data_IF_328037237036
#
_entry.id   IF_328037237036
#
_cell.length_a   1.000
_cell.length_b   1.000
_cell.length_c   1.000
_cell.angle_alpha   90.00
_cell.angle_beta   90.00
_cell.angle_gamma   90.00
#
_symmetry.space_group_name_H-M   'P 1'
#
loop_
_entity.id
_entity.type
_entity.pdbx_description
1 polymer ?
#
# COMPACT_ATOMS: atom_id res chain seq x y z
N UNK A 1 57.69 -28.66 70.58
CA UNK A 1 56.34 -27.86 70.38
C UNK A 1 56.43 -27.13 69.69
N UNK A 2 56.01 -27.33 68.41
CA UNK A 2 54.50 -27.31 67.69
C UNK A 2 54.61 -25.36 67.78
N UNK A 3 54.48 -25.15 66.54
CA UNK A 3 53.12 -25.06 65.64
C UNK A 3 53.92 -24.47 63.67
N UNK A 4 53.44 -25.43 62.76
CA UNK A 4 52.97 -24.95 61.61
C UNK A 4 51.98 -23.94 61.59
N UNK A 5 51.91 -22.99 60.65
CA UNK A 5 51.13 -23.04 59.85
C UNK A 5 51.40 -21.46 58.15
N UNK A 6 51.87 -22.25 57.47
CA UNK A 6 50.80 -21.88 56.11
C UNK A 6 51.09 -21.00 55.04
N UNK A 7 52.00 -21.25 54.15
CA UNK A 7 52.33 -20.53 52.71
C UNK A 7 50.91 -20.19 52.23
N UNK A 8 50.55 -19.29 52.34
CA UNK A 8 49.44 -18.83 51.63
C UNK A 8 50.34 -18.60 49.78
N UNK A 9 50.34 -19.26 48.68
CA UNK A 9 50.00 -19.42 47.22
C UNK A 9 49.49 -18.14 46.88
N UNK A 10 49.45 -16.83 46.99
CA UNK A 10 48.56 -15.52 46.60
C UNK A 10 48.91 -16.42 44.72
N UNK A 11 47.98 -17.09 44.21
CA UNK A 11 47.42 -17.56 42.49
C UNK A 11 47.03 -16.14 42.12
N UNK A 12 47.66 -15.27 41.43
CA UNK A 12 46.78 -14.03 40.73
C UNK A 12 46.54 -14.62 39.61
N UNK A 13 45.42 -15.08 39.71
CA UNK A 13 44.58 -15.35 38.31
C UNK A 13 44.12 -14.13 37.66
N UNK A 14 45.14 -13.35 36.69
CA UNK A 14 44.42 -12.44 35.34
C UNK A 14 43.23 -13.13 35.02
N UNK A 15 42.24 -13.05 35.22
CA UNK A 15 40.96 -13.22 34.54
C UNK A 15 41.15 -12.17 33.44
N UNK A 16 41.42 -12.10 32.47
CA UNK A 16 41.42 -11.48 30.99
C UNK A 16 39.90 -11.64 31.38
N UNK A 17 39.41 -10.96 31.00
CA UNK A 17 37.50 -11.22 30.34
C UNK A 17 38.00 -11.53 29.41
N UNK A 18 37.07 -12.66 29.35
CA UNK A 18 36.51 -13.46 28.09
C UNK A 18 35.87 -12.43 27.27
N UNK A 19 36.20 -12.40 25.95
CA UNK A 19 35.35 -11.26 25.54
C UNK A 19 34.34 -11.48 24.91
N UNK A 20 33.42 -10.97 26.00
CA UNK A 20 31.64 -11.48 25.56
C UNK A 20 31.42 -11.39 23.67
N UNK A 21 31.22 -12.52 23.45
CA UNK A 21 30.51 -12.44 22.50
C UNK A 21 29.36 -11.77 22.30
N UNK A 22 28.96 -10.61 21.85
CA UNK A 22 28.31 -9.79 21.91
C UNK A 22 26.93 -10.45 21.15
N UNK A 23 25.52 -10.93 21.74
CA UNK A 23 24.73 -11.57 21.58
C UNK A 23 23.71 -11.00 20.38
N UNK A 24 23.74 -11.59 19.47
CA UNK A 24 23.10 -10.83 17.60
C UNK A 24 21.94 -9.82 18.41
N UNK A 25 21.80 -8.65 18.05
CA UNK A 25 20.55 -7.89 18.32
C UNK A 25 19.32 -8.26 17.50
N UNK A 26 18.00 -9.06 18.16
CA UNK A 26 17.09 -9.36 17.76
C UNK A 26 16.36 -8.56 16.54
N UNK A 27 15.96 -9.74 16.15
CA UNK A 27 15.86 -9.05 14.45
C UNK A 27 14.41 -8.34 14.50
N UNK A 28 13.78 -7.98 15.34
CA UNK A 28 12.57 -7.05 15.41
C UNK A 28 13.31 -5.59 15.35
N UNK A 29 14.11 -5.64 16.49
CA UNK A 29 15.45 -4.52 16.69
C UNK A 29 16.53 -3.84 15.75
N UNK A 30 16.62 -4.70 14.59
CA UNK A 30 17.07 -4.71 13.54
C UNK A 30 16.23 -3.85 12.69
N UNK A 31 14.68 -4.18 12.74
CA UNK A 31 13.51 -4.07 11.74
C UNK A 31 13.29 -2.07 12.02
N UNK A 32 13.51 -2.10 13.67
CA UNK A 32 13.15 -0.49 13.65
C UNK A 32 14.30 0.34 13.03
N UNK A 33 15.43 -0.20 12.60
CA UNK A 33 16.12 0.95 12.10
C UNK A 33 15.40 1.37 10.58
N UNK A 34 15.21 0.58 9.97
CA UNK A 34 14.43 0.14 8.69
C UNK A 34 13.61 1.01 8.45
N UNK A 35 12.76 1.36 9.65
CA UNK A 35 11.15 1.92 9.67
C UNK A 35 11.72 3.63 9.90
N UNK A 36 10.85 4.47 9.01
CA UNK A 36 10.83 5.96 9.27
C UNK A 36 9.22 6.66 9.31
N UNK A 37 9.66 7.66 10.05
CA UNK A 37 8.48 8.53 9.61
C UNK A 37 8.01 9.37 8.90
N UNK A 38 7.25 9.09 8.14
CA UNK A 38 6.81 10.02 6.81
C UNK A 38 5.76 11.15 7.21
N UNK A 39 6.53 12.32 6.84
CA UNK A 39 5.63 13.84 7.19
C UNK A 39 5.76 14.49 5.85
N UNK A 40 4.23 15.42 5.89
CA UNK A 40 4.00 15.94 4.72
C UNK A 40 3.86 17.54 5.64
N UNK A 41 4.79 18.49 5.06
CA UNK A 41 5.02 20.19 5.39
C UNK A 41 4.40 21.07 4.66
N UNK A 42 3.64 21.58 5.27
CA UNK A 42 3.58 23.04 4.33
C UNK A 42 3.77 23.30 2.99
N UNK A 43 3.01 23.43 1.83
CA UNK A 43 3.30 23.83 0.49
C UNK A 43 3.28 24.68 0.07
N UNK A 44 4.94 25.40 0.46
CA UNK A 44 5.85 26.77 0.43
C UNK A 44 6.20 27.26 1.85
N UNK A 45 7.54 27.16 2.15
CA UNK A 45 8.49 28.45 2.85
C UNK A 45 9.17 26.97 3.87
N UNK A 46 10.27 27.47 3.93
CA UNK A 46 11.28 27.01 4.87
C UNK A 46 11.37 27.20 6.65
N UNK A 47 12.05 26.33 6.76
CA UNK A 47 13.11 26.81 7.84
C UNK A 47 13.99 26.17 8.47
N UNK A 48 15.39 25.73 8.76
CA UNK A 48 15.68 24.27 9.33
C UNK A 48 16.79 24.53 10.93
N UNK A 49 17.25 23.46 11.41
CA UNK A 49 18.55 23.31 12.03
C UNK A 49 19.17 22.20 12.26
N UNK A 50 20.38 22.02 13.11
CA UNK A 50 21.43 21.13 12.66
C UNK A 50 22.07 20.58 13.96
N UNK A 51 22.58 19.31 14.89
CA UNK A 51 23.68 19.24 16.18
C UNK A 51 23.85 18.04 16.42
N UNK A 52 24.62 17.70 15.90
CA UNK A 52 26.56 16.47 16.41
C UNK A 52 25.91 15.38 17.41
N UNK A 53 26.84 14.12 17.28
CA UNK A 53 26.63 13.16 17.60
C UNK A 53 27.16 12.60 18.68
N UNK A 54 26.73 12.12 19.30
CA UNK A 54 27.45 10.92 20.32
C UNK A 54 27.06 9.69 20.87
N UNK A 55 28.14 8.40 21.50
CA UNK A 55 28.07 7.07 21.67
C UNK A 55 27.15 6.12 21.33
N UNK A 56 27.80 4.54 21.00
CA UNK A 56 26.17 4.17 20.60
C UNK A 56 25.88 3.38 21.76
N UNK A 57 24.65 3.97 21.32
CA UNK A 57 23.56 3.15 22.33
C UNK A 57 22.34 2.19 21.30
N UNK A 58 21.56 1.30 21.99
CA UNK A 58 20.76 0.57 21.22
C UNK A 58 19.72 1.43 20.36
N UNK A 59 18.55 0.63 19.41
CA UNK A 59 18.08 1.33 18.76
C UNK A 59 16.72 1.87 19.87
N UNK A 60 16.52 0.91 20.80
CA UNK A 60 15.75 1.36 21.49
C UNK A 60 16.10 2.90 22.27
N UNK A 61 17.13 2.43 23.16
CA UNK A 61 17.61 3.98 23.99
C UNK A 61 17.99 5.35 23.15
N UNK A 62 18.00 5.06 21.30
CA UNK A 62 17.69 6.25 20.74
C UNK A 62 16.11 6.89 20.55
N UNK A 63 14.70 5.92 20.61
CA UNK A 63 14.00 5.88 19.83
C UNK A 63 13.02 7.20 21.59
N UNK A 64 13.85 6.31 22.71
CA UNK A 64 12.87 7.18 23.44
C UNK A 64 13.23 8.55 24.32
N UNK A 65 14.43 9.05 23.84
CA UNK A 65 15.09 10.72 24.29
C UNK A 65 14.42 11.58 23.74
N UNK A 66 13.48 11.76 22.83
CA UNK A 66 12.80 12.58 22.97
C UNK A 66 11.67 12.25 21.49
N UNK A 67 10.41 12.90 21.01
CA UNK A 67 9.50 12.74 19.97
C UNK A 67 9.98 13.63 18.18
N UNK A 68 10.14 13.14 17.67
CA UNK A 68 10.49 14.44 16.67
C UNK A 68 9.40 15.33 16.66
N UNK A 69 9.65 16.53 16.51
CA UNK A 69 8.73 17.71 16.18
C UNK A 69 7.80 18.07 15.14
N UNK A 70 6.91 17.65 14.67
CA UNK A 70 5.68 17.56 13.85
C UNK A 70 4.61 18.99 13.54
N UNK A 71 4.48 19.39 14.54
CA UNK A 71 3.37 19.95 15.19
C UNK A 71 2.68 20.86 13.49
N UNK A 72 3.58 21.44 12.43
CA UNK A 72 3.36 21.77 11.30
C UNK A 72 2.88 20.98 10.27
N UNK A 73 3.04 19.61 10.51
CA UNK A 73 3.06 18.36 9.33
C UNK A 73 1.69 18.09 8.96
N UNK A 74 1.01 18.72 8.17
CA UNK A 74 0.02 18.65 7.06
C UNK A 74 -0.96 16.99 7.40
N UNK A 75 -0.21 16.41 6.64
CA UNK A 75 -0.07 14.81 7.09
C UNK A 75 0.99 14.18 7.38
N UNK A 76 0.73 12.86 8.39
CA UNK A 76 2.00 11.54 8.85
C UNK A 76 1.26 10.25 8.56
N UNK A 77 2.66 9.70 8.59
CA UNK A 77 2.51 8.48 8.59
C UNK A 77 3.33 7.73 8.62
N UNK A 78 3.84 6.18 8.16
CA UNK A 78 4.74 5.65 8.57
C UNK A 78 5.29 4.96 7.16
N UNK A 79 6.42 4.57 7.13
CA UNK A 79 7.32 4.26 5.89
C UNK A 79 8.54 3.25 6.26
N UNK A 80 9.12 2.07 5.01
CA UNK A 80 10.20 1.60 5.61
C UNK A 80 11.15 1.46 4.47
N UNK A 81 12.45 1.40 4.67
CA UNK A 81 13.46 1.83 3.36
C UNK A 81 13.82 0.03 3.10
N UNK A 82 13.67 -0.02 2.02
CA UNK A 82 14.28 -1.29 1.20
C UNK A 82 15.75 -0.84 0.37
N UNK A 83 16.74 -1.14 -0.13
CA UNK A 83 17.58 -1.31 -1.04
C UNK A 83 17.34 -1.91 -2.03
N UNK A 84 17.36 -1.02 -3.02
CA UNK A 84 17.03 -1.54 -4.87
C UNK A 84 18.14 -0.99 -5.67
N UNK A 85 19.15 -2.00 -6.39
CA UNK A 85 20.06 -2.12 -6.97
C UNK A 85 21.26 -0.88 -6.79
N UNK A 86 21.67 -0.72 -5.31
CA UNK A 86 22.60 -0.14 -4.91
C UNK A 86 22.15 1.05 -3.99
N UNK A 87 20.93 1.28 -4.00
CA UNK A 87 20.47 2.69 -3.78
C UNK A 87 18.90 2.34 -2.41
N UNK A 88 18.57 3.40 -1.73
CA UNK A 88 17.62 3.40 -0.70
C UNK A 88 16.61 3.83 -1.23
N UNK A 89 15.07 3.37 -0.62
CA UNK A 89 14.13 3.94 -1.61
C UNK A 89 13.23 3.75 0.11
N UNK A 90 12.25 4.79 -0.15
CA UNK A 90 11.17 4.60 1.47
C UNK A 90 9.52 4.12 0.66
N UNK A 91 9.45 2.90 0.89
CA UNK A 91 7.95 2.66 0.97
C UNK A 91 6.94 3.04 1.80
N UNK A 92 5.90 3.51 1.61
CA UNK A 92 4.97 4.46 2.19
C UNK A 92 3.33 3.70 1.11
N UNK A 93 2.21 4.18 1.85
CA UNK A 93 0.92 4.69 1.39
C UNK A 93 0.98 5.59 0.78
N UNK A 94 -0.07 5.83 -1.04
CA UNK A 94 -0.63 7.05 -1.46
C UNK A 94 -1.05 7.60 -0.65
N UNK A 95 -2.54 7.64 0.52
CA UNK A 95 -2.82 8.54 0.92
C UNK A 95 -2.15 9.15 2.21
N UNK A 96 -0.77 8.53 2.29
CA UNK A 96 0.02 9.89 3.34
C UNK A 96 0.39 10.45 2.41
N UNK A 97 1.08 10.55 1.76
CA UNK A 97 1.77 11.67 0.70
C UNK A 97 0.86 12.51 -0.40
N UNK A 98 -0.31 11.72 -0.46
CA UNK A 98 -1.26 12.80 -1.86
C UNK A 98 -1.17 14.22 -2.08
N UNK A 99 -1.40 14.66 -1.01
CA UNK A 99 -1.33 16.68 -0.52
C UNK A 99 -0.03 16.82 -0.70
N UNK A 100 1.32 16.32 -1.06
CA UNK A 100 2.48 16.75 -1.67
C UNK A 100 2.98 16.13 -2.85
N UNK A 101 1.75 15.67 -3.59
CA UNK A 101 2.72 15.14 -4.50
C UNK A 101 2.91 15.64 -5.83
N UNK A 102 2.44 16.88 -5.53
CA UNK A 102 2.85 18.06 -6.74
C UNK A 102 3.45 19.20 -6.37
N UNK A 103 4.11 18.90 -4.93
CA UNK A 103 5.13 19.99 -4.10
C UNK A 103 6.49 19.52 -4.05
N UNK A 104 7.31 19.88 -4.85
CA UNK A 104 8.52 19.43 -4.23
C UNK A 104 9.22 20.12 -2.88
N UNK A 105 9.71 19.58 -2.49
CA UNK A 105 10.14 19.54 -0.53
C UNK A 105 9.45 19.89 0.40
N UNK A 106 7.79 19.16 -0.03
CA UNK A 106 6.99 19.33 0.94
C UNK A 106 6.98 17.92 2.14
N UNK A 107 7.52 17.08 1.04
CA UNK A 107 8.24 15.29 1.66
C UNK A 107 9.36 15.00 3.11
N UNK A 108 9.31 14.98 3.80
CA UNK A 108 10.41 14.25 4.32
C UNK A 108 10.03 13.23 5.11
N UNK A 109 11.34 11.95 5.51
CA UNK A 109 11.02 11.40 6.52
C UNK A 109 11.93 11.34 7.24
N UNK A 110 11.82 10.74 8.79
CA UNK A 110 12.84 11.07 10.53
C UNK A 110 13.12 9.67 9.92
N UNK A 111 14.72 9.40 10.31
CA UNK A 111 15.14 8.61 11.38
C UNK A 111 14.75 8.05 12.41
N UNK A 112 15.50 6.66 12.57
CA UNK A 112 15.32 6.78 14.19
C UNK A 112 16.06 7.78 14.72
N UNK A 113 17.39 8.20 14.93
CA UNK A 113 18.09 9.25 14.99
C UNK A 113 17.81 10.45 14.81
N UNK A 114 16.40 10.46 13.95
CA UNK A 114 15.92 11.86 13.85
C UNK A 114 16.72 12.40 13.05
N UNK A 115 17.60 11.84 12.26
CA UNK A 115 17.89 12.68 11.29
C UNK A 115 16.96 12.92 10.57
N UNK A 116 16.88 14.20 9.57
CA UNK A 116 15.90 14.59 8.60
C UNK A 116 16.14 14.67 6.86
N UNK A 117 15.54 13.99 6.27
CA UNK A 117 15.80 13.52 5.13
C UNK A 117 14.68 14.07 3.84
N UNK A 118 14.81 14.70 3.03
CA UNK A 118 13.77 15.53 2.09
C UNK A 118 14.02 14.43 0.73
N UNK A 119 12.16 14.15 0.59
CA UNK A 119 12.05 12.82 -0.13
C UNK A 119 11.54 13.75 -1.42
N UNK A 120 11.86 12.63 -2.80
CA UNK A 120 11.28 12.36 -3.80
C UNK A 120 10.25 11.66 -4.51
N UNK A 121 8.89 11.59 -4.95
CA UNK A 121 8.40 10.55 -4.91
C UNK A 121 8.71 10.49 -6.66
N UNK A 122 9.35 9.34 -6.54
CA UNK A 122 9.38 8.59 -7.87
C UNK A 122 8.70 7.26 -8.18
N UNK A 123 7.58 7.01 -7.74
CA UNK A 123 6.17 5.86 -7.89
C UNK A 123 5.28 6.01 -7.14
N UNK A 124 4.49 6.01 -7.68
CA UNK A 124 2.97 5.31 -7.37
C UNK A 124 1.84 4.73 -7.74
N UNK A 125 1.03 4.20 -7.04
CA UNK A 125 -0.08 3.46 -7.16
C UNK A 125 -1.07 3.76 -6.47
N UNK A 126 -1.82 4.69 -6.34
CA UNK A 126 -3.29 4.83 -6.06
C UNK A 126 -4.38 3.37 -5.89
N UNK A 127 -3.69 2.39 -6.86
CA UNK A 127 -5.28 1.42 -6.75
C UNK A 127 -4.26 0.43 -5.70
N UNK A 128 -3.34 0.29 -5.77
CA UNK A 128 -2.99 -0.61 -4.37
C UNK A 128 -2.80 0.04 -3.33
N UNK A 129 -2.57 2.00 -3.16
CA UNK A 129 -2.04 2.77 -2.30
C UNK A 129 -0.78 2.36 -1.89
N UNK A 130 0.10 2.16 -2.76
CA UNK A 130 1.63 2.12 -2.58
C UNK A 130 2.52 3.03 -3.14
N UNK A 131 3.06 4.26 -2.51
CA UNK A 131 4.10 5.11 -2.79
C UNK A 131 5.30 4.57 -2.99
N UNK A 132 6.53 5.05 -3.56
CA UNK A 132 7.86 5.19 -3.70
C UNK A 132 8.42 6.51 -3.51
N UNK A 133 9.26 6.58 -2.70
CA UNK A 133 10.16 8.34 -2.30
C UNK A 133 11.08 7.47 -2.26
N UNK A 134 11.82 8.83 -2.64
CA UNK A 134 13.51 8.54 -3.11
C UNK A 134 14.42 9.35 -2.05
N UNK A 135 15.23 9.47 -1.89
CA UNK A 135 15.91 10.30 -0.98
C UNK A 135 16.57 11.57 -1.60
N UNK A 136 16.29 13.02 -1.38
CA UNK A 136 16.56 13.95 -2.48
C UNK A 136 18.06 14.59 -1.87
N UNK A 137 19.16 14.10 -2.22
CA UNK A 137 20.27 14.49 -2.19
C UNK A 137 21.13 13.06 -1.12
N UNK A 138 22.07 13.07 0.01
CA UNK A 138 22.90 12.04 0.61
C UNK A 138 21.74 11.37 1.32
N UNK A 139 22.26 9.59 0.51
CA UNK A 139 21.86 8.41 0.89
C UNK A 139 21.85 8.41 2.73
N UNK A 140 21.13 7.73 3.15
CA UNK A 140 21.55 7.85 5.09
C UNK A 140 22.32 6.81 5.10
N UNK A 141 23.01 6.84 6.47
CA UNK A 141 23.84 5.91 6.60
C UNK A 141 24.02 4.76 6.95
N UNK A 142 24.63 4.32 8.48
CA UNK A 142 24.33 2.83 9.00
C UNK A 142 23.33 3.19 9.99
N UNK A 143 22.81 4.12 10.54
CA UNK A 143 21.82 4.80 11.40
C UNK A 143 20.44 3.94 10.88
N UNK A 144 20.44 3.86 9.76
CA UNK A 144 19.42 3.16 8.65
C UNK A 144 19.59 1.65 8.37
N UNK A 145 18.92 0.59 8.59
CA UNK A 145 19.37 -0.64 7.82
C UNK A 145 18.13 -0.63 6.89
N UNK A 146 18.00 -0.81 5.66
CA UNK A 146 16.75 -1.61 4.76
C UNK A 146 16.59 -2.71 5.41
N UNK A 147 15.21 -3.16 4.93
CA UNK A 147 14.60 -4.07 5.02
C UNK A 147 14.16 -5.00 3.98
N UNK A 148 14.58 -6.23 3.80
CA UNK A 148 14.18 -7.28 3.43
C UNK A 148 12.60 -7.82 3.21
N UNK A 149 11.86 -7.94 1.97
CA UNK A 149 10.47 -8.63 1.94
C UNK A 149 11.28 -10.15 2.34
N UNK A 150 10.23 -11.39 2.52
CA UNK A 150 10.46 -12.24 2.92
C UNK A 150 10.18 -12.95 1.56
N UNK A 151 10.96 -14.19 1.27
CA UNK A 151 10.77 -14.43 -0.19
C UNK A 151 9.64 -15.93 0.31
N UNK A 152 9.62 -16.14 1.36
CA UNK A 152 8.33 -17.43 2.23
C UNK A 152 6.82 -16.63 1.94
N UNK A 153 5.87 -17.82 1.54
CA UNK A 153 4.54 -17.30 1.37
C UNK A 153 4.34 -17.25 2.89
N UNK A 154 3.31 -16.32 2.98
CA UNK A 154 2.64 -15.75 4.52
C UNK A 154 1.80 -16.96 4.23
N UNK A 155 1.83 -17.94 5.79
CA UNK A 155 0.86 -18.55 6.22
C UNK A 155 -0.21 -18.09 7.41
N UNK A 156 -1.49 -18.92 7.46
CA UNK A 156 -2.24 -18.51 8.27
C UNK A 156 -1.93 -18.88 9.77
N UNK A 157 -2.45 -17.61 10.81
CA UNK A 157 -1.68 -17.93 12.03
C UNK A 157 -0.16 -17.71 12.38
N UNK A 158 0.05 -17.46 11.42
CA UNK A 158 2.07 -17.17 11.68
C UNK A 158 1.76 -15.84 12.23
N UNK A 159 2.85 -15.79 13.19
CA UNK A 159 3.55 -14.57 14.11
C UNK A 159 3.53 -13.24 12.88
N UNK A 160 3.30 -12.32 12.96
CA UNK A 160 3.28 -10.85 12.73
C UNK A 160 3.69 -9.84 13.95
N UNK A 161 3.99 -9.09 13.13
CA UNK A 161 3.97 -7.36 14.18
C UNK A 161 3.97 -6.10 12.97
N UNK A 162 3.41 -5.80 13.22
CA UNK A 162 3.29 -3.98 13.03
C UNK A 162 4.07 -2.99 13.74
N UNK A 163 4.94 -2.49 12.58
CA UNK A 163 5.75 -1.09 13.45
C UNK A 163 5.34 0.26 12.55
N UNK A 164 5.31 1.28 13.17
CA UNK A 164 4.83 2.37 12.95
C UNK A 164 4.99 3.65 13.63
N UNK A 165 3.99 4.89 13.71
CA UNK A 165 4.07 6.44 14.23
C UNK A 165 2.79 6.21 15.01
N UNK A 166 2.07 5.53 15.30
CA UNK A 166 0.62 5.94 15.64
C UNK A 166 0.59 7.40 16.25
N UNK A 167 -0.82 7.94 15.53
CA UNK A 167 -1.04 9.38 15.96
C UNK A 167 -0.27 10.03 15.57
N UNK A 168 1.12 10.11 15.26
CA UNK A 168 2.42 10.60 14.80
C UNK A 168 3.37 11.10 15.92
N UNK A 169 2.88 10.91 17.37
CA UNK A 169 3.00 10.84 18.61
C UNK A 169 3.79 10.22 19.26
N UNK A 170 4.22 8.83 18.28
CA UNK A 170 4.85 7.67 19.33
C UNK A 170 5.64 6.85 18.30
N UNK A 171 6.64 7.04 17.93
CA UNK A 171 7.07 6.30 16.68
C UNK A 171 7.92 5.34 17.30
N UNK A 172 7.91 4.55 15.93
CA UNK A 172 8.87 3.00 16.52
C UNK A 172 7.79 1.94 17.47
N UNK A 173 6.38 2.77 17.54
CA UNK A 173 5.65 1.68 18.13
C UNK A 173 5.75 0.30 17.57
N UNK A 174 5.71 -0.74 18.02
CA UNK A 174 5.73 -2.07 17.99
C UNK A 174 4.37 -2.66 18.22
N UNK A 175 3.41 -3.40 17.33
CA UNK A 175 2.13 -3.82 18.45
C UNK A 175 2.60 -5.32 17.48
N UNK A 176 1.81 -6.54 18.25
CA UNK A 176 1.94 -7.82 17.88
C UNK A 176 0.73 -8.51 17.44
N UNK A 177 0.41 -9.29 16.50
CA UNK A 177 -0.75 -10.29 16.04
C UNK A 177 -0.85 -11.44 15.58
N UNK A 178 -1.37 -12.26 14.78
CA UNK A 178 -1.22 -12.92 13.59
C UNK A 178 -2.04 -12.89 12.22
N UNK A 179 -1.47 -13.41 11.13
CA UNK A 179 -2.25 -13.52 9.94
C UNK A 179 -3.84 -14.32 10.17
N UNK A 180 -4.73 -13.48 10.10
CA UNK A 180 -6.44 -13.73 10.56
C UNK A 180 -7.01 -14.46 8.87
N UNK A 181 -6.54 -13.80 7.73
CA UNK A 181 -6.70 -14.19 6.26
C UNK A 181 -5.55 -13.65 5.33
N UNK A 182 -6.23 -14.35 4.27
CA UNK A 182 -5.24 -13.80 3.09
C UNK A 182 -6.29 -13.25 2.21
N UNK A 183 -5.42 -12.76 0.74
CA UNK A 183 -6.38 -12.55 -0.64
C UNK A 183 -7.47 -11.89 0.27
N UNK A 184 -7.31 -11.02 0.82
CA UNK A 184 -9.01 -10.24 1.32
C UNK A 184 -9.08 -8.88 0.34
N UNK A 185 -10.40 -8.80 0.08
CA UNK A 185 -11.45 -7.75 -0.53
C UNK A 185 -10.99 -6.61 -0.26
N UNK A 186 -10.44 -5.70 -0.78
CA UNK A 186 -10.54 -3.99 -0.05
C UNK A 186 -11.68 -3.45 -1.00
N UNK A 187 -13.13 -3.00 -0.13
CA UNK A 187 -14.05 -2.76 -0.89
C UNK A 187 -13.77 -1.20 -1.00
N UNK A 188 -13.55 -0.43 -1.97
CA UNK A 188 -14.00 0.58 -2.22
C UNK A 188 -15.67 0.69 -3.11
N UNK A 189 -16.32 1.93 -3.02
CA UNK A 189 -17.68 1.08 -3.42
C UNK A 189 -17.59 1.15 -5.39
N UNK A 190 -16.70 1.72 -5.66
CA UNK A 190 -16.04 1.22 -7.07
C UNK A 190 -15.62 0.76 -7.61
N UNK A 191 -14.82 0.52 -6.49
CA UNK A 191 -13.58 -0.77 -7.04
C UNK A 191 -12.97 -1.53 -5.75
N UNK A 192 -12.77 -2.74 -6.54
CA UNK A 192 -12.43 -4.18 -5.77
C UNK A 192 -11.20 -4.30 -5.87
N UNK A 193 -10.01 -4.66 -5.26
CA UNK A 193 -8.64 -5.24 -5.40
C UNK A 193 -8.57 -6.12 -3.94
N UNK A 194 -7.58 -7.36 -4.81
CA UNK A 194 -7.29 -8.57 -3.53
C UNK A 194 -5.51 -8.22 -3.14
N UNK A 195 -4.73 -9.04 -2.48
CA UNK A 195 -3.48 -8.73 -2.27
C UNK A 195 -3.65 -8.49 -0.69
N UNK A 196 -4.34 -8.77 -0.29
CA UNK A 196 -4.57 -8.08 1.55
C UNK A 196 -4.63 -9.03 2.49
N UNK A 197 -3.50 -8.75 3.82
CA UNK A 197 -3.19 -9.55 4.12
C UNK A 197 -4.08 -9.35 5.75
N UNK A 198 -5.17 -9.64 6.20
CA UNK A 198 -5.86 -9.63 7.59
C UNK A 198 -5.15 -10.02 8.66
N UNK A 199 -4.75 -9.13 9.74
CA UNK A 199 -3.90 -9.27 11.13
C UNK A 199 -4.78 -8.84 11.66
N UNK A 200 -4.22 -9.09 13.37
CA UNK A 200 -4.81 -8.65 14.50
C UNK A 200 -3.57 -8.01 15.09
N UNK A 201 -2.49 -7.69 14.45
CA UNK A 201 -1.88 -6.40 15.10
C UNK A 201 -2.32 -5.16 15.56
N UNK A 202 -2.13 -4.76 16.54
CA UNK A 202 -3.07 -3.33 16.73
C UNK A 202 -2.69 -2.77 15.73
N UNK A 203 -3.27 -1.72 14.73
CA UNK A 203 -3.34 -0.21 14.22
C UNK A 203 -4.02 0.91 14.49
N UNK A 204 -3.22 1.56 14.36
CA UNK A 204 -4.18 2.86 14.50
C UNK A 204 -3.66 3.87 14.02
N UNK A 205 -4.63 5.02 13.57
CA UNK A 205 -4.15 6.31 12.57
C UNK A 205 -2.29 6.58 12.48
N UNK A 206 -1.28 6.29 11.31
CA UNK A 206 -0.31 6.94 11.58
C UNK A 206 0.91 5.76 11.50
N UNK A 207 -0.05 4.40 11.33
CA UNK A 207 1.02 3.39 11.67
C UNK A 207 1.07 3.11 9.68
N UNK A 208 0.04 3.64 9.07
CA UNK A 208 0.18 3.81 7.40
C UNK A 208 1.04 3.43 6.73
N UNK A 209 1.78 2.73 5.83
CA UNK A 209 2.64 2.76 4.98
C UNK A 209 3.60 1.97 5.71
N UNK A 210 4.07 1.98 7.23
CA UNK A 210 5.06 1.00 7.99
C UNK A 210 4.71 -0.44 7.50
N UNK A 211 6.04 -1.35 8.29
CA UNK A 211 5.70 -2.72 7.30
C UNK A 211 4.90 -3.70 8.55
N UNK A 212 4.43 -4.49 7.92
CA UNK A 212 4.05 -6.00 8.52
C UNK A 212 5.32 -6.74 8.29
N UNK A 213 5.65 -7.07 9.44
CA UNK A 213 6.71 -7.76 9.46
C UNK A 213 6.39 -9.28 10.28
N UNK A 214 7.21 -10.45 9.59
CA UNK A 214 7.62 -11.74 10.57
C UNK A 214 8.71 -11.70 12.22
N UNK A 215 8.82 -13.18 12.10
CA UNK A 215 9.64 -13.26 13.48
C UNK A 215 10.86 -12.92 12.57
N UNK A 216 11.31 -13.54 11.83
CA UNK A 216 12.88 -13.04 11.01
C UNK A 216 13.19 -11.31 11.02
N UNK A 217 12.03 -10.54 10.95
CA UNK A 217 12.69 -8.89 11.22
C UNK A 217 11.86 -8.63 8.94
N UNK A 218 11.69 -10.11 8.40
CA UNK A 218 11.19 -9.54 7.30
C UNK A 218 9.89 -9.20 6.60
N UNK A 219 9.81 -8.39 5.71
CA UNK A 219 8.45 -7.42 5.13
C UNK A 219 7.69 -8.55 4.86
N UNK A 220 6.43 -8.82 5.06
CA UNK A 220 5.49 -9.64 4.56
C UNK A 220 4.17 -8.75 4.76
N UNK A 221 3.98 -7.53 4.38
CA UNK A 221 3.55 -6.50 4.05
C UNK A 221 3.45 -5.31 4.81
N UNK A 222 2.65 -4.35 4.05
CA UNK A 222 2.49 -2.94 3.90
C UNK A 222 0.99 -2.47 4.68
N UNK A 223 1.17 -2.07 6.18
CA UNK A 223 -0.29 -1.61 7.11
C UNK A 223 -0.59 -0.25 5.83
N UNK A 224 -2.15 -0.67 5.54
CA UNK A 224 -2.32 0.58 4.84
C UNK A 224 -3.99 0.95 5.27
N UNK A 225 -4.82 0.25 6.37
CA UNK A 225 -6.06 0.65 6.86
C UNK A 225 -6.75 -0.54 7.79
N UNK A 226 -7.69 0.07 8.39
CA UNK A 226 -8.08 -0.63 9.57
C UNK A 226 -9.87 -0.39 9.05
N UNK A 227 -10.23 -1.65 9.74
CA UNK A 227 -12.17 -2.09 9.59
C UNK A 227 -12.52 -1.34 10.56
N UNK A 228 -13.71 -0.11 9.61
CA UNK A 228 -13.94 0.42 10.83
C UNK A 228 -15.71 0.58 10.23
N UNK A 229 -16.41 0.96 11.01
CA UNK A 229 -17.98 0.72 10.69
C UNK A 229 -18.64 2.25 11.75
N UNK A 230 -19.70 2.84 10.60
CA UNK A 230 -20.12 3.83 11.13
C UNK A 230 -21.56 3.93 11.78
N UNK A 231 -21.88 4.42 12.38
CA UNK A 231 -23.59 3.41 13.39
C UNK A 231 -23.95 5.09 13.40
N UNK A 232 -24.87 5.53 12.76
CA UNK A 232 -25.70 6.72 13.47
C UNK A 232 -24.38 8.44 14.30
N UNK A 233 -23.31 7.98 12.67
CA UNK A 233 -22.31 9.10 13.09
C UNK A 233 -20.83 8.74 13.90
N UNK A 234 -21.13 7.46 14.43
CA UNK A 234 -19.76 6.98 15.38
C UNK A 234 -19.49 6.20 14.39
N UNK A 235 -18.10 5.95 14.79
CA UNK A 235 -17.13 5.32 14.03
C UNK A 235 -16.23 4.52 14.72
N UNK A 236 -16.91 3.05 14.77
CA UNK A 236 -16.02 2.03 15.79
C UNK A 236 -15.01 1.46 14.75
N UNK A 237 -14.30 1.38 15.57
CA UNK A 237 -12.84 0.60 15.17
C UNK A 237 -13.08 -0.92 15.41
N UNK A 238 -12.51 -1.81 14.66
CA UNK A 238 -12.53 -3.51 14.66
C UNK A 238 -10.35 -3.65 14.46
N UNK A 239 -10.28 -3.45 16.32
CA UNK A 239 -8.96 -3.76 16.07
C UNK A 239 -8.58 -4.80 15.97
N UNK A 240 -9.37 -5.83 15.39
CA UNK A 240 -8.57 -7.32 14.49
C UNK A 240 -8.79 -7.18 13.43
N UNK A 241 -9.27 -6.25 12.49
CA UNK A 241 -9.75 -6.38 11.33
C UNK A 241 -8.49 -5.06 10.55
N UNK A 242 -7.86 -5.11 10.77
CA UNK A 242 -6.38 -4.80 10.37
C UNK A 242 -6.22 -5.34 8.89
N UNK A 243 -5.52 -4.76 7.93
CA UNK A 243 -5.06 -4.84 6.47
C UNK A 243 -4.26 -4.33 5.85
N UNK A 244 -2.73 -5.23 5.60
CA UNK A 244 -1.86 -4.85 4.87
C UNK A 244 -1.56 -5.37 3.67
N UNK A 245 -1.09 -4.56 2.51
CA UNK A 245 -0.53 -4.86 1.32
C UNK A 245 0.07 -6.04 1.35
N UNK A 246 0.15 -7.11 0.60
CA UNK A 246 0.60 -8.69 1.15
C UNK A 246 2.17 -7.95 0.71
N UNK A 247 3.26 -8.55 0.81
CA UNK A 247 4.49 -8.54 0.55
C UNK A 247 5.34 -8.50 -0.88
N UNK A 248 4.98 -9.63 -1.30
CA UNK A 248 4.66 -10.31 -2.58
C UNK A 248 4.26 -9.40 -3.71
N UNK A 249 2.80 -9.01 -3.75
CA UNK A 249 2.66 -7.83 -4.40
C UNK A 249 2.81 -6.90 -4.25
N UNK A 250 3.43 -5.83 -3.31
CA UNK A 250 3.83 -5.16 -2.88
C UNK A 250 5.33 -4.81 -3.75
N UNK A 251 5.98 -6.05 -3.65
CA UNK A 251 7.68 -6.17 -4.29
C UNK A 251 7.34 -5.92 -5.95
N UNK A 252 6.12 -6.98 -5.99
CA UNK A 252 6.09 -7.37 -7.84
C UNK A 252 5.65 -5.58 -8.12
N UNK A 253 4.75 -4.87 -7.71
CA UNK A 253 4.14 -3.49 -7.79
C UNK A 253 5.77 -2.37 -7.64
N UNK A 254 6.33 -2.39 -6.95
CA UNK A 254 7.57 -1.64 -6.82
C UNK A 254 8.16 -1.74 -7.98
N UNK A 255 8.54 -3.32 -8.45
CA UNK A 255 9.93 -3.19 -9.38
C UNK A 255 9.00 -3.06 -10.46
N UNK A 256 8.12 -3.35 -10.84
CA UNK A 256 7.14 -2.07 -12.07
C UNK A 256 7.28 -1.01 -12.04
N UNK A 257 6.58 -0.52 -11.29
CA UNK A 257 7.00 1.06 -11.15
C UNK A 257 8.38 1.70 -11.12
N UNK A 258 9.38 0.61 -10.65
CA UNK A 258 10.76 1.06 -11.04
C UNK A 258 11.86 0.93 -12.58
N UNK A 259 10.85 -0.05 -13.21
CA UNK A 259 10.90 -0.43 -14.80
C UNK A 259 10.34 0.98 -15.16
N UNK A 260 9.01 0.94 -15.19
CA UNK A 260 8.27 1.20 -15.61
C UNK A 260 7.75 3.22 -15.74
N UNK A 261 8.57 3.81 -14.89
CA UNK A 261 8.73 5.49 -14.97
C UNK A 261 8.13 5.68 -13.52
N UNK A 262 8.24 5.12 -13.01
CA UNK A 262 7.24 5.32 -11.73
C UNK A 262 5.75 4.58 -11.76
N UNK A 263 5.23 3.59 -12.77
CA UNK A 263 3.83 3.72 -12.43
C UNK A 263 3.79 1.98 -13.21
N UNK A 264 2.79 1.58 -12.60
CA UNK A 264 2.05 0.50 -12.92
C UNK A 264 0.99 0.24 -14.23
N UNK A 265 1.62 -0.22 -14.98
CA UNK A 265 0.78 -0.67 -15.87
C UNK A 265 -0.43 -1.96 -16.32
N UNK A 266 -1.07 -1.15 -16.64
CA UNK A 266 -2.58 -2.51 -16.55
C UNK A 266 -3.38 -2.74 -17.69
N UNK A 267 -3.46 -3.69 -17.83
CA UNK A 267 -4.83 -4.19 -18.78
C UNK A 267 -6.23 -3.48 -18.84
N UNK A 268 -6.69 -3.06 -19.76
CA UNK A 268 -7.92 -2.40 -19.60
C UNK A 268 -9.12 -3.26 -21.08
N UNK A 269 -9.94 -3.91 -20.68
CA UNK A 269 -10.85 -4.12 -21.77
C UNK A 269 -12.03 -2.96 -22.14
N UNK A 270 -11.98 -2.34 -20.91
CA UNK A 270 -13.48 -1.96 -21.28
C UNK A 270 -14.82 -2.88 -20.57
N UNK A 271 -14.93 -3.84 -20.49
CA UNK A 271 -16.02 -4.47 -19.81
C UNK A 271 -16.15 -4.36 -18.59
N UNK A 272 -17.35 -4.09 -18.30
CA UNK A 272 -18.24 -4.14 -16.87
C UNK A 272 -19.21 -5.12 -16.65
N UNK A 273 -18.35 -5.90 -15.50
CA UNK A 273 -18.88 -7.01 -15.24
C UNK A 273 -19.92 -7.24 -13.62
N UNK A 274 -20.96 -7.95 -14.23
CA UNK A 274 -21.58 -8.02 -12.57
C UNK A 274 -22.06 -9.42 -12.75
N UNK A 275 -21.83 -9.51 -11.15
CA UNK A 275 -23.01 -10.55 -10.25
C UNK A 275 -23.78 -10.23 -9.77
N UNK A 276 -24.88 -11.19 -9.86
CA UNK A 276 -26.09 -10.80 -8.38
C UNK A 276 -25.85 -12.14 -7.64
N UNK A 277 -26.19 -11.43 -6.07
CA UNK A 277 -26.63 -12.47 -5.20
C UNK A 277 -28.28 -12.75 -4.85
N UNK A 278 -28.42 -13.67 -4.32
CA UNK A 278 -29.89 -13.88 -4.28
C UNK A 278 -30.38 -13.12 -3.52
N UNK A 279 -31.72 -12.92 -2.97
CA UNK A 279 -32.59 -12.31 -2.47
C UNK A 279 -32.30 -12.15 -0.79
N UNK A 280 -31.79 -13.53 -0.88
CA UNK A 280 -31.68 -14.19 0.56
C UNK A 280 -30.03 -14.16 1.08
N UNK A 281 -29.19 -13.66 0.31
CA UNK A 281 -27.35 -13.41 0.48
C UNK A 281 -27.07 -14.88 -0.02
N UNK A 282 -27.99 -15.48 -0.86
CA UNK A 282 -27.38 -17.18 -1.18
C UNK A 282 -25.52 -16.87 -2.45
N UNK A 283 -25.75 -17.76 -2.80
CA UNK A 283 -24.32 -18.07 -3.00
C UNK A 283 -24.64 -17.34 -4.40
N UNK A 284 -23.31 -16.47 -4.46
CA UNK A 284 -23.16 -15.25 -5.43
C UNK A 284 -22.98 -16.23 -7.24
N UNK A 285 -24.19 -15.43 -7.99
CA UNK A 285 -24.24 -15.85 -9.41
C UNK A 285 -22.54 -16.20 -10.14
N UNK A 286 -22.57 -16.97 -11.39
CA UNK A 286 -21.19 -16.48 -12.05
C UNK A 286 -21.60 -15.23 -12.51
N UNK A 287 -20.20 -14.79 -12.73
CA UNK A 287 -19.85 -13.63 -13.16
C UNK A 287 -20.80 -13.37 -14.93
N UNK A 288 -21.16 -12.33 -15.58
CA UNK A 288 -21.86 -11.72 -16.78
C UNK A 288 -21.06 -10.16 -17.20
N UNK A 289 -20.96 -10.25 -17.99
CA UNK A 289 -20.93 -9.07 -18.98
C UNK A 289 -22.46 -7.97 -18.59
N UNK A 290 -22.36 -6.98 -17.88
CA UNK A 290 -23.41 -6.07 -17.46
C UNK A 290 -23.52 -4.72 -18.97
N UNK A 291 -22.37 -4.22 -18.65
CA UNK A 291 -22.02 -2.79 -19.68
C UNK A 291 -21.20 -3.30 -20.35
N UNK A 292 -20.82 -2.42 -21.43
CA UNK A 292 -19.78 -2.11 -22.11
C UNK A 292 -19.25 -0.66 -22.36
N UNK A 293 -18.12 -0.17 -21.68
CA UNK A 293 -17.50 0.99 -21.67
C UNK A 293 -17.26 1.96 -23.23
N UNK A 294 -18.03 2.39 -24.13
CA UNK A 294 -17.46 3.16 -24.79
C UNK A 294 -16.74 3.29 -25.61
N UNK A 295 -16.12 3.22 -26.79
CA UNK A 295 -14.76 3.20 -27.73
C UNK A 295 -13.93 2.44 -26.90
N UNK A 296 -13.88 1.27 -26.03
CA UNK A 296 -12.83 0.20 -25.94
C UNK A 296 -12.78 -0.63 -26.70
N UNK A 297 -11.94 -1.95 -25.91
CA UNK A 297 -11.72 -2.90 -27.39
C UNK A 297 -12.86 -3.94 -26.46
N UNK A 298 -13.42 -3.67 -25.41
CA UNK A 298 -14.84 -4.95 -25.67
C UNK A 298 -15.99 -4.67 -25.86
N UNK A 299 -16.13 -2.86 -26.37
CA UNK A 299 -17.25 -2.67 -26.77
C UNK A 299 -17.01 -3.07 -28.54
N UNK A 300 -15.70 -3.19 -28.63
CA UNK A 300 -14.96 -3.60 -29.80
C UNK A 300 -16.00 -5.00 -30.66
N UNK A 301 -15.31 -5.75 -29.69
CA UNK A 301 -15.45 -7.21 -29.81
C UNK A 301 -17.25 -7.96 -28.94
N UNK A 302 -17.41 -7.54 -27.88
CA UNK A 302 -18.26 -7.68 -27.24
C UNK A 302 -19.74 -7.51 -27.12
N UNK A 303 -20.12 -6.31 -28.18
CA UNK A 303 -21.81 -5.77 -28.00
C UNK A 303 -23.07 -6.62 -28.46
N UNK A 304 -22.74 -7.96 -28.73
CA UNK A 304 -23.54 -8.70 -28.85
C UNK A 304 -23.63 -10.12 -27.99
N UNK A 305 -22.91 -9.65 -27.04
CA UNK A 305 -22.55 -10.45 -25.65
C UNK A 305 -23.24 -9.87 -24.76
N UNK A 306 -23.69 -8.75 -24.79
CA UNK A 306 -24.06 -8.12 -23.00
C UNK A 306 -25.25 -9.17 -22.75
N UNK A 307 -24.89 -9.35 -21.11
CA UNK A 307 -25.71 -10.69 -20.64
C UNK A 307 -25.34 -12.20 -20.80
N UNK A 308 -24.12 -12.60 -21.57
CA UNK A 308 -23.20 -13.62 -21.45
C UNK A 308 -22.63 -13.78 -20.14
N UNK A 309 -22.74 -14.96 -19.60
CA UNK A 309 -22.22 -15.65 -18.59
C UNK A 309 -20.60 -15.62 -18.70
N UNK A 310 -19.48 -15.13 -18.39
CA UNK A 310 -18.04 -15.77 -18.58
C UNK A 310 -17.48 -16.71 -17.47
N UNK A 311 -17.24 -17.55 -18.23
CA UNK A 311 -16.77 -18.94 -17.50
C UNK A 311 -15.64 -19.20 -17.58
N UNK A 312 -14.66 -18.20 -18.22
CA UNK A 312 -13.22 -18.37 -18.18
C UNK A 312 -12.73 -17.14 -19.08
N UNK A 313 -11.06 -17.23 -18.18
CA UNK A 313 -10.34 -15.86 -19.01
C UNK A 313 -9.11 -16.42 -19.22
N UNK A 314 -8.23 -16.52 -20.37
CA UNK A 314 -7.18 -17.30 -20.51
C UNK A 314 -6.93 -18.69 -20.19
N UNK A 315 -8.09 -19.39 -20.58
CA UNK A 315 -8.20 -20.52 -20.25
C UNK A 315 -8.50 -21.43 -18.63
N UNK A 316 -8.24 -20.14 -17.78
CA UNK A 316 -8.49 -20.17 -16.60
C UNK A 316 -10.02 -20.07 -15.94
N UNK A 317 -10.57 -20.76 -14.80
CA UNK A 317 -12.02 -20.81 -14.89
C UNK A 317 -12.17 -19.57 -13.84
N UNK A 318 -13.28 -19.17 -14.60
CA UNK A 318 -13.81 -18.11 -13.93
C UNK A 318 -15.22 -18.06 -12.98
N UNK A 319 -15.36 -18.40 -11.71
CA UNK A 319 -16.48 -18.27 -11.02
C UNK A 319 -16.97 -17.31 -9.98
N UNK A 320 -16.30 -16.16 -10.09
CA UNK A 320 -15.92 -14.92 -8.92
C UNK A 320 -16.23 -13.76 -9.91
N UNK A 321 -16.82 -12.45 -9.88
CA UNK A 321 -15.51 -11.65 -9.77
C UNK A 321 -14.56 -11.09 -9.14
N UNK A 322 -13.69 -11.97 -8.67
CA UNK A 322 -12.85 -11.64 -7.74
C UNK A 322 -11.91 -12.69 -9.19
N UNK A 323 -12.19 -13.43 -9.75
CA UNK A 323 -11.42 -14.69 -10.30
C UNK A 323 -10.83 -13.55 -11.80
N UNK A 324 -12.24 -12.77 -12.23
CA UNK A 324 -11.36 -11.99 -13.73
C UNK A 324 -10.96 -10.29 -13.24
N UNK A 325 -10.85 -10.43 -12.01
CA UNK A 325 -9.98 -9.20 -11.76
C UNK A 325 -8.24 -9.50 -11.70
N UNK A 326 -8.38 -10.67 -11.12
CA UNK A 326 -7.06 -11.65 -10.74
C UNK A 326 -6.65 -12.30 -12.46
N UNK A 327 -7.89 -12.45 -13.59
CA UNK A 327 -6.92 -12.35 -14.59
C UNK A 327 -6.72 -11.30 -15.51
N UNK A 328 -7.12 -10.43 -15.05
CA UNK A 328 -6.76 -8.84 -15.35
C UNK A 328 -4.85 -8.15 -15.50
N UNK A 329 -5.59 -8.64 -13.64
CA UNK A 329 -4.27 -7.88 -13.20
C UNK A 329 -2.79 -8.74 -13.72
N UNK A 330 -3.35 -10.32 -13.97
CA UNK A 330 -2.20 -10.90 -14.60
C UNK A 330 -2.32 -10.73 -16.16
N UNK A 331 -2.32 -9.63 -16.08
CA UNK A 331 -2.59 -9.38 -18.08
C UNK A 331 -1.83 -8.18 -18.42
N UNK A 332 -0.99 -8.52 -19.95
CA UNK A 332 -0.16 -7.18 -19.96
C UNK A 332 -1.02 -6.46 -20.87
N UNK A 333 -0.48 -5.19 -21.07
CA UNK A 333 -1.35 -4.35 -21.76
C UNK A 333 -0.23 -4.39 -23.18
N UNK A 334 -1.47 -4.31 -24.06
CA UNK A 334 -1.38 -5.55 -25.49
C UNK A 334 -1.28 -6.74 -25.73
N UNK A 335 -1.40 -7.68 -24.63
CA UNK A 335 -1.87 -9.18 -24.94
C UNK A 335 -3.14 -9.40 -25.35
N UNK A 336 -3.61 -10.64 -25.85
CA UNK A 336 -4.53 -10.76 -26.29
C UNK A 336 -5.66 -11.52 -24.72
N UNK A 337 -6.46 -11.17 -24.59
CA UNK A 337 -7.07 -11.65 -23.64
C UNK A 337 -8.60 -12.92 -23.78
N UNK A 338 -8.26 -14.01 -24.02
CA UNK A 338 -9.60 -15.24 -24.79
C UNK A 338 -10.60 -14.95 -23.49
N UNK A 339 -11.92 -14.83 -23.47
CA UNK A 339 -12.69 -14.96 -22.77
C UNK A 339 -13.77 -15.79 -22.89
N UNK A 340 -14.15 -16.75 -22.03
CA UNK A 340 -15.10 -18.50 -22.56
C UNK A 340 -16.17 -17.80 -22.38
N UNK A 341 -17.31 -17.38 -22.85
CA UNK A 341 -18.41 -17.40 -22.50
C UNK A 341 -19.54 -18.31 -22.57
N UNK A 342 -20.67 -17.99 -21.97
CA UNK A 342 -22.34 -18.51 -22.00
C UNK A 342 -23.39 -17.90 -21.90
N UNK A 343 -23.70 -18.38 -23.20
CA UNK A 343 -25.82 -18.23 -22.65
C UNK A 343 -26.54 -19.33 -23.00
N UNK A 344 -27.04 -20.02 -22.64
CA UNK A 344 -28.21 -21.05 -22.63
C UNK A 344 -26.89 -22.61 -23.09
N UNK A 345 -27.25 -22.77 -24.59
CA UNK A 345 -26.90 -23.91 -25.12
C UNK A 345 -25.08 -22.64 -26.09
N UNK A 346 -25.24 -22.09 -26.20
CA UNK A 346 -24.16 -21.30 -26.49
C UNK A 346 -23.07 -20.99 -25.98
N UNK A 347 -21.95 -21.31 -26.18
CA UNK A 347 -20.44 -21.57 -25.67
C UNK A 347 -19.28 -20.41 -26.81
N UNK A 348 -19.43 -19.03 -27.38
CA UNK A 348 -18.73 -18.91 -27.75
C UNK A 348 -17.10 -18.53 -26.69
N UNK A 349 -16.16 -18.49 -27.54
CA UNK A 349 -14.77 -18.07 -27.38
C UNK A 349 -14.53 -16.51 -28.03
N UNK A 350 -13.83 -15.75 -27.22
CA UNK A 350 -13.65 -14.32 -27.81
C UNK A 350 -12.46 -13.93 -27.54
N UNK A 351 -12.01 -13.65 -28.76
CA UNK A 351 -10.44 -12.96 -28.01
C UNK A 351 -10.32 -11.27 -28.54
N UNK A 352 -9.85 -10.68 -27.11
CA UNK A 352 -9.76 -8.64 -27.69
C UNK A 352 -7.97 -8.93 -26.84
N UNK A 353 -7.38 -7.81 -27.54
CA UNK A 353 -6.73 -7.13 -27.22
C UNK A 353 -6.43 -6.34 -26.07
N UNK A 354 -5.75 -6.22 -24.84
CA UNK A 354 -5.82 -5.42 -24.00
C UNK A 354 -5.74 -4.00 -24.17
N UNK A 355 -6.06 -2.78 -23.82
CA UNK A 355 -5.45 -1.49 -24.09
C UNK A 355 -4.55 -1.49 -22.50
N UNK A 356 -3.78 -0.33 -22.19
CA UNK A 356 -3.40 0.13 -21.21
C UNK A 356 -4.30 0.85 -20.52
N UNK A 357 -4.09 0.85 -19.28
CA UNK A 357 -5.21 2.18 -18.37
C UNK A 357 -4.56 2.87 -18.37
N UNK A 358 -4.46 3.79 -19.48
CA UNK A 358 -4.42 5.43 -19.49
C UNK A 358 -4.90 6.52 -18.93
N UNK A 359 -4.68 7.26 -18.54
CA UNK A 359 -5.53 8.72 -18.20
C UNK A 359 -6.25 8.99 -19.38
N UNK A 360 -6.64 8.81 -20.69
CA UNK A 360 -7.98 9.08 -21.62
C UNK A 360 -9.06 7.38 -21.63
N UNK A 361 -8.37 6.32 -20.66
CA UNK A 361 -8.92 5.29 -20.56
C UNK A 361 -9.57 5.55 -19.49
N UNK A 362 -9.21 5.83 -17.89
CA UNK A 362 -9.75 6.56 -17.22
C UNK A 362 -10.82 6.91 -17.28
N UNK A 363 -11.00 8.69 -18.22
CA UNK A 363 -12.07 9.57 -18.38
C UNK A 363 -13.19 8.74 -18.99
N UNK A 364 -12.87 7.65 -20.29
CA UNK A 364 -13.89 6.65 -20.59
C UNK A 364 -14.29 6.15 -19.27
N UNK A 365 -13.63 5.33 -18.76
CA UNK A 365 -14.41 4.53 -17.37
C UNK A 365 -15.01 5.89 -16.38
N UNK A 366 -14.92 7.11 -15.90
CA UNK A 366 -15.77 8.01 -15.41
C UNK A 366 -17.09 8.51 -16.30
N UNK A 367 -16.56 8.66 -17.79
CA UNK A 367 -17.76 9.10 -18.38
C UNK A 367 -18.81 8.37 -18.30
N UNK A 368 -18.32 6.69 -18.56
CA UNK A 368 -19.43 5.49 -18.43
C UNK A 368 -20.25 5.42 -17.21
N UNK A 369 -19.46 5.77 -15.99
CA UNK A 369 -19.82 5.86 -14.78
C UNK A 369 -20.76 6.86 -14.44
N UNK A 370 -20.83 8.07 -14.74
CA UNK A 370 -21.81 8.81 -14.40
C UNK A 370 -22.68 9.11 -15.14
N UNK A 371 -22.72 8.91 -16.47
CA UNK A 371 -23.98 8.44 -18.09
C UNK A 371 -24.95 7.19 -16.87
N UNK A 372 -24.38 5.93 -16.33
CA UNK A 372 -25.20 5.15 -16.02
C UNK A 372 -25.80 5.13 -14.76
N UNK A 373 -24.60 6.04 -13.86
CA UNK A 373 -25.32 5.49 -12.27
C UNK A 373 -25.68 7.16 -11.50
N UNK A 374 -25.55 7.78 -12.93
CA UNK A 374 -25.42 9.59 -12.06
C UNK A 374 -26.49 10.40 -12.89
N UNK A 375 -27.44 11.55 -12.54
CA UNK A 375 -27.57 12.88 -13.45
C UNK A 375 -26.53 13.75 -13.83
N UNK A 376 -25.57 13.75 -13.46
CA UNK A 376 -24.27 14.47 -13.67
C UNK A 376 -23.95 14.27 -15.35
N UNK A 377 -23.77 15.78 -15.59
CA UNK A 377 -23.02 16.21 -16.88
C UNK A 377 -21.65 16.40 -16.91
N UNK A 378 -20.54 15.85 -18.21
CA UNK A 378 -19.46 15.77 -17.96
C UNK A 378 -19.21 16.95 -18.60
N UNK A 379 -18.40 17.69 -18.15
CA UNK A 379 -17.81 19.08 -18.90
C UNK A 379 -16.03 18.58 -18.96
N UNK A 380 -15.71 19.16 -20.46
CA UNK A 380 -14.24 19.03 -20.38
C UNK A 380 -13.16 20.24 -19.98
N UNK A 381 -12.50 20.24 -18.79
CA UNK A 381 -11.88 21.66 -17.74
C UNK A 381 -10.47 21.62 -18.12
N UNK A 382 -10.26 22.46 -17.89
CA UNK A 382 -8.52 22.76 -17.74
C UNK A 382 -7.58 22.21 -17.15
N UNK A 383 -8.60 20.98 -16.03
CA UNK A 383 -7.85 20.18 -15.06
C UNK A 383 -8.37 18.70 -15.56
N UNK A 384 -8.89 18.33 -16.79
CA UNK A 384 -9.49 17.41 -16.56
C UNK A 384 -11.69 17.04 -16.97
N UNK A 385 -12.13 16.52 -16.20
CA UNK A 385 -13.16 16.29 -16.21
C UNK A 385 -14.28 16.75 -15.06
N UNK A 386 -14.56 18.22 -15.46
CA UNK A 386 -15.42 18.77 -14.58
C UNK A 386 -17.12 18.18 -14.74
N UNK A 387 -17.76 18.58 -13.30
CA UNK A 387 -19.18 17.92 -12.91
C UNK A 387 -20.07 19.33 -12.74
N UNK A 388 -20.32 19.39 -13.86
CA UNK A 388 -21.94 20.17 -14.01
C UNK A 388 -23.48 19.87 -13.41
N UNK A 389 -24.24 20.31 -12.35
CA UNK A 389 -25.32 20.05 -12.09
C UNK A 389 -25.88 20.08 -10.94
N UNK A 390 -27.33 20.22 -10.93
CA UNK A 390 -27.58 20.04 -9.59
C UNK A 390 -28.08 18.68 -9.54
N UNK A 391 -28.21 18.18 -8.32
CA UNK A 391 -28.68 16.65 -8.08
C UNK A 391 -30.40 16.36 -7.58
N UNK A 392 -30.68 15.93 -9.06
CA UNK A 392 -32.03 15.16 -8.67
C UNK A 392 -32.61 13.95 -8.52
N UNK A 393 -32.04 13.61 -6.98
CA UNK A 393 -32.31 12.28 -6.31
C UNK A 393 -30.84 11.88 -5.58
N UNK A 394 -31.17 11.87 -4.39
CA UNK A 394 -30.97 10.78 -3.36
C UNK A 394 -28.94 10.85 -3.12
N UNK A 395 -28.46 11.19 -2.31
CA UNK A 395 -27.32 11.34 -1.40
C UNK A 395 -26.48 9.87 -1.68
N UNK A 396 -25.81 9.76 -2.88
CA UNK A 396 -24.58 8.52 -2.77
C UNK A 396 -23.28 9.68 -2.70
N UNK A 397 -22.53 8.86 -1.71
CA UNK A 397 -21.33 9.55 -1.58
C UNK A 397 -20.28 9.29 -3.17
N UNK A 398 -19.25 9.85 -3.77
CA UNK A 398 -18.72 9.51 -4.63
C UNK A 398 -17.26 9.64 -4.40
N UNK A 399 -16.28 9.01 -4.60
CA UNK A 399 -14.55 9.15 -4.16
C UNK A 399 -13.85 8.08 -5.17
N UNK A 400 -13.27 8.65 -6.24
CA UNK A 400 -12.63 8.35 -7.35
C UNK A 400 -11.35 9.20 -7.27
N UNK A 401 -10.70 8.02 -6.87
CA UNK A 401 -9.01 8.76 -6.75
C UNK A 401 -7.94 8.42 -7.81
N UNK A 402 -7.83 9.30 -8.38
CA UNK A 402 -7.10 9.99 -9.47
C UNK A 402 -5.49 10.30 -9.28
N UNK A 403 -4.23 9.35 -8.64
CA UNK A 403 -2.92 10.24 -8.47
C UNK A 403 -2.21 9.53 -9.35
N UNK A 404 -2.13 10.11 -10.49
CA UNK A 404 -0.40 9.95 -11.17
C UNK A 404 0.20 10.80 -10.74
N UNK A 405 1.50 10.29 -10.02
CA UNK A 405 2.62 10.38 -9.73
C UNK A 405 3.35 11.06 -10.61
N UNK A 406 3.47 12.41 -10.96
CA UNK A 406 4.52 13.31 -11.83
C UNK A 406 3.99 13.41 -13.22
N UNK A 407 4.16 14.93 -13.54
CA UNK A 407 3.29 15.62 -14.72
C UNK A 407 3.29 15.06 -15.82
N UNK A 408 2.33 15.30 -16.68
CA UNK A 408 2.07 16.50 -17.37
C UNK A 408 1.00 16.76 -16.57
N UNK A 409 0.27 18.04 -16.78
CA UNK A 409 -1.14 19.31 -15.78
C UNK A 409 -1.88 18.07 -16.21
N UNK A 410 -2.80 18.11 -15.40
CA UNK A 410 -4.54 16.99 -15.15
C UNK A 410 -3.63 15.56 -13.82
N UNK A 411 -4.32 15.33 -13.01
CA UNK A 411 -5.78 16.05 -12.71
C UNK A 411 -6.02 15.34 -10.93
N UNK A 412 -7.10 16.04 -10.57
CA UNK A 412 -7.93 15.55 -9.35
C UNK A 412 -8.88 15.99 -9.06
N UNK A 413 -9.43 14.58 -8.98
CA UNK A 413 -11.12 14.80 -8.34
C UNK A 413 -11.26 14.01 -6.75
N UNK A 414 -11.69 14.83 -5.63
CA UNK A 414 -12.32 14.82 -4.17
C UNK A 414 -13.46 15.07 -4.29
N UNK A 415 -14.40 14.45 -3.75
CA UNK A 415 -15.60 14.43 -3.39
C UNK A 415 -15.93 14.08 -1.82
N UNK A 416 -16.27 14.79 -1.25
CA UNK A 416 -17.09 14.63 0.34
C UNK A 416 -17.56 16.11 0.57
N UNK A 417 -18.57 15.97 1.53
CA UNK A 417 -20.13 15.79 1.07
C UNK A 417 -21.11 16.71 -0.31
#
# INVERSE_FOLDING_TARGET
>A
MLNRFLSILLLLVSAFPLCGQEEPLNPLELALSGVVTVAVFDVSGEDQVLGYAGARKSYTDIVYEKAPDMSDAFSNGSGFVIEYKGAYYVLTNVHVIDAATGEPGSIKVYSITRDEYPMKVVGGDSFYDLAILAFDGEQPGDEIRPLSFSDKEVELAQKAYAIGNPLGQYPYSITDGIISGKNRLFFRPTTGRFGFLQHTATLIWGNSGGPLINEDGEVIGINTWIHTRNDGGQNYLFSQLNFALEGELAQHLFHEMMENQGRVRRAFLGAVFASSKGLLGGPESPPFIHSLIDGSPAAEVLKDKIGYTVTGINGQPVKTLQDIVRALEASDPGEDINLELKQGILSPEEALTAEELTGANLEKVARHFFKTFTDYELESGSQGVELNGKPVKSTHRIEVAVSDIYPPENATFEVQP
#
